data_IF_050889524083
#
_entry.id   IF_050889524083
#
_cell.length_a   1.000
_cell.length_b   1.000
_cell.length_c   1.000
_cell.angle_alpha   90.00
_cell.angle_beta   90.00
_cell.angle_gamma   90.00
#
_symmetry.space_group_name_H-M   'P 1'
#
loop_
_entity.id
_entity.type
_entity.pdbx_description
1 polymer ?
#
# COMPACT_ATOMS: atom_id res chain seq x y z
N UNK A 1 -17.85 8.09 8.68
CA UNK A 1 -17.65 7.30 8.22
C UNK A 1 -16.50 7.62 7.16
N UNK A 2 -16.39 7.65 6.93
CA UNK A 2 -16.05 7.40 5.80
C UNK A 2 -14.72 7.43 6.05
N UNK A 3 -14.28 6.51 4.95
CA UNK A 3 -12.38 6.27 4.90
C UNK A 3 -11.70 7.27 3.74
N UNK A 4 -10.92 8.16 4.19
CA UNK A 4 -10.63 9.17 3.38
C UNK A 4 -9.72 8.59 2.45
N UNK A 5 -9.24 7.27 2.50
CA UNK A 5 -8.23 6.93 1.75
C UNK A 5 -9.25 6.41 0.48
N UNK A 6 -8.55 6.80 -0.33
CA UNK A 6 -9.10 6.21 -2.35
C UNK A 6 -7.83 5.20 -2.28
N UNK A 7 -7.89 3.98 -3.68
CA UNK A 7 -7.59 3.29 -3.52
C UNK A 7 -6.70 3.88 -4.79
N UNK A 8 -6.01 3.84 -4.95
CA UNK A 8 -5.36 4.05 -6.67
C UNK A 8 -5.29 3.00 -7.56
N UNK A 9 -4.62 2.14 -6.99
CA UNK A 9 -4.03 0.81 -7.94
C UNK A 9 -4.51 -0.57 -6.53
N UNK A 10 -4.61 -1.91 -7.21
CA UNK A 10 -4.80 -2.73 -6.28
C UNK A 10 -4.17 -3.88 -7.27
N UNK A 11 -3.50 -4.77 -6.92
CA UNK A 11 -3.04 -6.01 -7.47
C UNK A 11 -3.18 -7.25 -6.33
N UNK A 12 -3.58 -8.53 -7.21
CA UNK A 12 -3.18 -9.49 -5.71
C UNK A 12 -2.72 -10.63 -6.56
N UNK A 13 -2.08 -11.54 -6.09
CA UNK A 13 -1.22 -12.75 -6.72
C UNK A 13 -0.43 -13.52 -5.32
N UNK A 14 -1.07 -14.80 -5.70
CA UNK A 14 -0.37 -16.08 -4.55
C UNK A 14 -0.86 -15.63 -3.44
N UNK A 15 -2.17 -15.01 -2.95
CA UNK A 15 -2.57 -14.81 -1.72
C UNK A 15 -2.43 -13.60 -0.88
N UNK A 16 -1.12 -13.12 -2.17
CA UNK A 16 -1.18 -11.62 -1.54
C UNK A 16 -1.82 -10.62 -2.13
N UNK A 17 -2.25 -9.10 -1.28
CA UNK A 17 -2.80 -8.39 -2.05
C UNK A 17 -2.27 -7.17 -1.51
N UNK A 18 -1.98 -5.97 -2.55
CA UNK A 18 -1.36 -4.93 -2.70
C UNK A 18 -2.26 -3.71 -2.63
N UNK A 19 -2.08 -2.95 -2.16
CA UNK A 19 -3.03 -1.31 -2.38
C UNK A 19 -2.01 -0.15 -2.71
N UNK A 20 -2.42 -0.03 -3.10
CA UNK A 20 -1.97 2.00 -3.41
C UNK A 20 -3.12 2.81 -2.93
N UNK A 21 -2.88 3.31 -2.39
CA UNK A 21 -3.74 4.06 -0.76
C UNK A 21 -3.19 5.87 -1.75
N UNK A 22 -4.54 6.47 -1.45
CA UNK A 22 -4.21 8.29 -1.23
C UNK A 22 -4.79 8.47 -0.44
N UNK A 23 -4.60 9.53 0.18
CA UNK A 23 -5.42 10.19 1.73
C UNK A 23 -5.47 11.85 1.14
N UNK A 24 -6.45 12.54 0.22
CA UNK A 24 -6.99 13.56 -0.07
C UNK A 24 -6.75 14.62 0.55
N UNK A 25 -7.08 14.61 2.36
CA UNK A 25 -7.01 15.39 3.32
C UNK A 25 -5.76 15.76 3.65
N UNK A 26 -4.89 14.54 3.67
CA UNK A 26 -2.89 15.04 3.88
C UNK A 26 -2.33 15.16 2.78
N UNK A 27 -2.89 14.40 1.27
CA UNK A 27 -1.72 14.19 0.30
C UNK A 27 -1.26 13.63 0.54
N UNK A 28 -1.26 12.34 1.38
CA UNK A 28 -0.19 11.28 1.44
C UNK A 28 -0.60 9.80 0.96
N UNK A 29 0.19 9.17 0.71
CA UNK A 29 0.55 8.14 -0.75
C UNK A 29 0.72 7.30 1.05
N UNK A 30 0.58 5.54 0.63
CA UNK A 30 0.46 4.58 1.37
C UNK A 30 0.32 3.23 0.68
N UNK A 31 0.93 2.34 0.98
CA UNK A 31 1.29 1.15 0.52
C UNK A 31 0.67 -0.04 1.51
N UNK A 32 -0.44 -0.63 1.20
CA UNK A 32 -1.30 -1.44 2.33
C UNK A 32 -0.90 -2.65 1.74
N UNK A 33 -0.71 -3.81 2.50
CA UNK A 33 -0.12 -5.32 2.09
C UNK A 33 -1.47 -6.63 3.23
N UNK A 34 -1.87 -7.11 2.63
CA UNK A 34 -2.02 -8.18 2.98
C UNK A 34 -1.76 -9.27 2.54
N UNK A 35 -0.88 -10.31 3.69
CA UNK A 35 -0.60 -11.74 3.01
C UNK A 35 -1.23 -12.77 4.10
N UNK A 36 -2.11 -13.43 3.17
CA UNK A 36 -3.27 -14.33 3.53
C UNK A 36 -2.27 -15.49 3.88
N UNK A 37 -0.92 -16.08 3.57
CA UNK A 37 -0.73 -17.20 3.76
C UNK A 37 0.24 -16.87 5.18
N UNK A 38 0.90 -15.77 5.06
CA UNK A 38 1.24 -15.72 6.49
C UNK A 38 0.36 -14.92 7.52
N UNK A 39 -0.41 -14.75 7.52
CA UNK A 39 -1.27 -14.16 8.83
C UNK A 39 -0.79 -12.75 8.39
N UNK A 40 -0.03 -12.46 7.93
CA UNK A 40 0.54 -10.86 8.21
C UNK A 40 -0.11 -9.87 7.47
N UNK A 41 -0.60 -8.31 8.03
CA UNK A 41 -1.17 -7.05 7.01
C UNK A 41 0.15 -6.00 7.59
N UNK A 42 0.18 -5.18 6.67
CA UNK A 42 1.25 -4.04 7.16
C UNK A 42 0.92 -2.65 5.97
N UNK A 43 1.80 -1.86 6.49
CA UNK A 43 1.27 -0.07 5.78
C UNK A 43 2.43 0.06 5.39
N UNK A 44 2.66 0.75 4.40
CA UNK A 44 4.07 1.24 4.65
C UNK A 44 3.87 3.14 3.63
N UNK A 45 3.96 3.81 4.49
CA UNK A 45 3.52 5.28 4.20
C UNK A 45 4.80 5.65 2.99
N UNK A 46 4.39 6.29 2.47
CA UNK A 46 5.40 6.83 1.10
C UNK A 46 5.92 8.05 1.53
N UNK A 47 6.67 8.39 1.47
CA UNK A 47 6.96 10.13 2.20
C UNK A 47 7.43 10.58 0.77
N UNK A 48 8.14 9.94 -0.37
CA UNK A 48 7.85 11.03 -1.92
C UNK A 48 6.99 10.49 -2.70
N UNK A 49 6.18 10.89 -3.54
CA UNK A 49 4.98 10.23 -4.15
C UNK A 49 6.04 9.32 -5.77
N UNK A 50 7.09 10.13 -6.29
CA UNK A 50 7.94 9.45 -6.98
C UNK A 50 8.33 8.11 -7.00
N UNK A 51 8.46 7.78 -5.46
CA UNK A 51 8.57 6.36 -5.15
C UNK A 51 7.38 5.17 -5.04
N UNK A 52 6.09 6.25 -5.02
CA UNK A 52 5.04 5.44 -4.33
C UNK A 52 5.03 4.12 -5.50
N UNK A 53 5.35 4.01 -7.01
CA UNK A 53 4.82 2.41 -7.65
C UNK A 53 5.74 1.87 -7.24
N UNK A 54 7.33 2.35 -6.71
CA UNK A 54 8.11 1.30 -6.24
C UNK A 54 8.16 0.65 -5.14
N UNK A 55 7.48 1.54 -4.28
CA UNK A 55 6.89 0.96 -2.92
C UNK A 55 5.92 -0.39 -3.18
N UNK A 56 4.53 0.18 -4.56
CA UNK A 56 3.94 -0.62 -4.53
C UNK A 56 4.19 -1.84 -4.95
N UNK A 57 5.58 -2.40 -6.06
CA UNK A 57 5.94 -3.16 -6.75
C UNK A 57 6.88 -4.22 -5.84
N UNK A 58 7.59 -3.35 -4.98
CA UNK A 58 7.82 -4.23 -4.12
C UNK A 58 8.14 -3.66 -2.71
N UNK A 59 6.89 -4.58 -1.80
CA UNK A 59 6.32 -3.81 -1.03
C UNK A 59 7.12 -4.00 0.26
N UNK A 60 7.60 -5.51 0.39
CA UNK A 60 8.77 -6.27 1.39
C UNK A 60 10.02 -5.59 1.47
N UNK A 61 10.62 -5.18 0.31
CA UNK A 61 12.05 -4.47 0.61
C UNK A 61 11.53 -2.99 1.26
N UNK A 62 10.59 -2.87 1.43
CA UNK A 62 10.06 -1.25 2.59
C UNK A 62 10.02 -1.90 3.91
N UNK A 63 9.23 -2.77 3.87
CA UNK A 63 8.64 -3.03 5.31
C UNK A 63 9.67 -3.43 6.27
N UNK A 64 11.19 -4.02 5.48
CA UNK A 64 11.75 -4.16 7.40
C UNK A 64 12.07 -2.80 7.68
#
# INVERSE_FOLDING_TARGET
MSSSHRELNHRSNDGIDVWLLWDPGTDSVSVRVADAKAGANFEIPVKARHRAMDVFNHPFAYAG
#
